data_IF_473389936566
#
_entry.id   IF_473389936566
#
_cell.length_a   1.000
_cell.length_b   1.000
_cell.length_c   1.000
_cell.angle_alpha   90.00
_cell.angle_beta   90.00
_cell.angle_gamma   90.00
#
_symmetry.space_group_name_H-M   'P 1'
#
loop_
_entity.id
_entity.type
_entity.pdbx_description
1 polymer ?
#
# COMPACT_ATOMS: atom_id res chain seq x y z
N UNK A 1 15.14 -6.05 11.72
CA UNK A 1 16.26 -4.52 11.49
C UNK A 1 15.35 -3.44 11.84
N UNK A 2 15.53 -2.44 12.89
CA UNK A 2 14.82 -1.22 12.56
C UNK A 2 15.40 0.31 12.29
N UNK A 3 15.37 0.71 11.30
CA UNK A 3 15.68 1.77 10.77
C UNK A 3 14.59 3.43 11.47
N UNK A 4 15.56 4.67 11.25
CA UNK A 4 14.75 5.77 10.97
C UNK A 4 15.32 6.43 10.03
N UNK A 5 14.22 6.36 8.80
CA UNK A 5 14.79 7.09 7.45
C UNK A 5 13.70 8.64 7.30
N UNK A 6 14.74 9.22 7.15
CA UNK A 6 14.50 10.97 6.27
C UNK A 6 14.30 10.58 5.29
N UNK A 7 13.68 11.06 4.00
CA UNK A 7 13.60 11.30 2.81
C UNK A 7 13.14 12.67 2.33
N UNK A 8 13.65 13.73 0.89
CA UNK A 8 12.78 14.67 0.82
C UNK A 8 12.87 14.12 -0.48
N UNK A 9 12.11 15.33 -1.24
CA UNK A 9 11.25 15.53 -2.75
C UNK A 9 12.47 16.91 -3.46
N UNK A 10 13.11 16.68 -4.54
CA UNK A 10 13.63 17.64 -4.89
C UNK A 10 12.94 17.54 -6.13
N UNK A 11 12.77 18.28 -6.67
CA UNK A 11 12.14 18.64 -8.09
C UNK A 11 12.25 18.21 -9.12
N UNK A 12 13.98 18.62 -9.21
CA UNK A 12 14.89 17.91 -10.72
C UNK A 12 15.46 16.39 -10.31
N UNK A 13 15.63 15.92 -9.46
CA UNK A 13 16.33 14.60 -8.95
C UNK A 13 15.16 13.55 -8.52
N UNK A 14 13.95 14.03 -8.13
CA UNK A 14 13.24 13.65 -7.29
C UNK A 14 13.25 12.91 -6.00
N UNK A 15 12.28 11.92 -5.78
CA UNK A 15 12.58 11.83 -4.31
C UNK A 15 13.78 11.21 -4.06
N UNK A 16 14.25 11.38 -2.90
CA UNK A 16 15.61 10.99 -1.97
C UNK A 16 15.91 11.21 -0.72
N UNK A 17 16.87 9.76 -0.40
CA UNK A 17 16.99 9.25 1.08
C UNK A 17 17.84 10.59 1.85
N UNK A 18 17.63 11.40 2.52
CA UNK A 18 18.57 12.37 3.54
C UNK A 18 19.45 11.76 4.18
N UNK A 19 18.55 11.08 5.13
CA UNK A 19 19.92 10.38 6.23
C UNK A 19 19.13 9.37 6.65
N UNK A 20 19.60 8.42 7.11
CA UNK A 20 19.53 6.78 8.16
C UNK A 20 19.86 6.85 9.41
N UNK A 21 19.36 6.37 10.38
CA UNK A 21 19.76 5.88 11.57
C UNK A 21 19.27 4.38 11.58
N UNK A 22 19.86 3.82 12.42
CA UNK A 22 21.75 3.88 13.19
C UNK A 22 22.54 4.44 11.55
N UNK A 23 23.59 4.93 11.56
CA UNK A 23 24.82 5.20 10.47
C UNK A 23 24.90 4.37 9.47
N UNK A 24 24.78 3.40 10.17
CA UNK A 24 25.88 1.87 9.58
C UNK A 24 24.98 1.02 8.09
N UNK A 25 23.53 1.67 8.11
CA UNK A 25 23.11 1.21 7.43
C UNK A 25 23.11 1.70 6.16
N UNK A 26 22.49 0.84 4.86
CA UNK A 26 23.58 0.86 3.67
C UNK A 26 21.55 1.78 2.95
N UNK A 27 22.15 2.62 2.17
CA UNK A 27 21.10 3.24 1.38
C UNK A 27 20.17 2.69 0.78
N UNK A 28 21.10 0.96 -0.01
CA UNK A 28 20.56 -0.03 -0.81
C UNK A 28 19.56 -0.26 -0.38
N UNK A 29 19.47 -1.01 0.79
CA UNK A 29 18.28 -1.88 1.73
C UNK A 29 17.01 -0.87 1.43
N UNK A 30 16.97 0.36 1.08
CA UNK A 30 15.71 1.26 1.79
C UNK A 30 15.16 2.16 0.50
N UNK A 31 15.67 2.23 -0.79
CA UNK A 31 15.86 2.58 -2.20
C UNK A 31 14.34 2.67 -2.82
N UNK A 32 13.23 1.82 -2.10
CA UNK A 32 12.21 1.76 -2.31
C UNK A 32 11.22 2.92 -1.71
N UNK A 33 11.85 3.30 -0.73
CA UNK A 33 11.07 4.32 0.62
C UNK A 33 10.50 5.54 0.00
N UNK A 34 11.79 6.79 -0.86
CA UNK A 34 11.38 7.55 -1.33
C UNK A 34 10.49 7.67 -2.32
N UNK A 35 10.57 6.16 -3.30
CA UNK A 35 9.24 6.10 -4.36
C UNK A 35 8.05 6.51 -4.08
N UNK A 36 7.53 6.39 -2.66
CA UNK A 36 6.26 6.23 -1.88
C UNK A 36 5.46 7.58 -2.04
N UNK A 37 6.59 8.38 -1.96
CA UNK A 37 6.37 9.99 -1.96
C UNK A 37 5.53 10.47 -3.51
N UNK A 38 5.59 9.41 -4.37
CA UNK A 38 4.68 9.68 -5.74
C UNK A 38 3.72 9.00 -5.15
N UNK A 39 3.25 8.17 -4.67
CA UNK A 39 1.68 7.18 -4.27
C UNK A 39 1.20 8.00 -3.28
N UNK A 40 1.07 8.89 -2.42
CA UNK A 40 0.40 9.43 -1.26
C UNK A 40 1.04 10.45 -0.86
N UNK A 41 -0.36 11.78 -1.25
CA UNK A 41 0.19 12.66 -0.87
C UNK A 41 -0.49 13.06 1.06
N UNK A 42 0.21 13.85 1.40
CA UNK A 42 0.22 14.68 2.77
C UNK A 42 -0.74 14.01 3.78
N UNK A 43 -0.31 12.75 3.84
CA UNK A 43 -0.65 11.56 5.43
C UNK A 43 0.27 10.75 5.85
N UNK A 44 0.01 10.43 7.00
CA UNK A 44 0.61 9.15 7.59
C UNK A 44 0.05 7.75 6.77
N UNK A 45 0.95 6.50 6.13
CA UNK A 45 0.36 5.82 5.90
C UNK A 45 1.40 4.81 6.18
N UNK A 46 1.05 3.02 5.95
CA UNK A 46 1.96 1.90 6.31
C UNK A 46 2.24 1.33 4.93
N UNK A 47 3.49 1.05 4.75
CA UNK A 47 3.77 0.33 3.47
C UNK A 47 4.48 -0.62 3.75
N UNK A 48 4.01 -1.95 3.09
CA UNK A 48 4.84 -3.53 3.25
C UNK A 48 4.98 -3.87 2.01
N UNK A 49 6.32 -4.14 1.70
CA UNK A 49 7.84 -5.18 0.89
C UNK A 49 8.21 -6.14 1.37
N UNK A 50 7.86 -7.59 0.92
CA UNK A 50 8.28 -8.53 1.74
C UNK A 50 8.45 -8.26 3.28
N UNK A 51 9.67 -8.65 3.69
CA UNK A 51 9.58 -8.89 5.11
C UNK A 51 9.58 -7.18 5.60
N UNK A 52 9.99 -5.95 4.41
CA UNK A 52 10.09 -4.17 5.19
C UNK A 52 8.56 -3.96 5.21
N UNK A 53 8.57 -3.81 6.64
CA UNK A 53 7.24 -2.50 6.85
C UNK A 53 7.97 -1.41 7.41
N UNK A 54 6.76 -0.28 6.61
CA UNK A 54 7.58 1.56 6.82
C UNK A 54 6.04 1.76 7.42
N UNK A 55 6.23 2.49 8.50
CA UNK A 55 5.09 3.31 8.70
C UNK A 55 6.10 4.73 8.71
N UNK A 56 5.39 5.83 7.63
CA UNK A 56 5.41 7.07 6.98
C UNK A 56 4.91 8.37 7.22
N UNK A 57 5.27 8.62 7.29
CA UNK A 57 4.58 10.52 7.17
C UNK A 57 5.21 11.15 6.34
N UNK A 58 4.52 11.69 5.69
CA UNK A 58 4.45 12.61 4.74
C UNK A 58 4.29 14.17 5.20
N UNK A 59 5.13 15.42 5.14
CA UNK A 59 5.04 16.15 5.65
C UNK A 59 5.25 17.68 5.09
N UNK A 60 5.18 18.91 5.23
CA UNK A 60 6.03 19.69 3.93
C UNK A 60 6.59 20.84 5.23
N UNK A 61 7.55 21.09 4.89
CA UNK A 61 8.06 22.47 6.20
C UNK A 61 8.20 23.64 4.83
N UNK A 62 7.65 25.18 5.34
CA UNK A 62 8.19 26.27 4.65
C UNK A 62 9.31 26.53 4.40
N UNK A 63 10.01 27.17 3.46
CA UNK A 63 11.04 26.86 3.00
C UNK A 63 10.89 28.37 1.44
N UNK A 64 11.14 29.48 1.70
CA UNK A 64 11.10 30.64 1.34
C UNK A 64 11.99 31.06 -0.14
N UNK A 65 13.07 29.49 -0.11
CA UNK A 65 14.04 29.48 -1.32
C UNK A 65 13.56 28.55 -2.12
N UNK A 66 12.52 27.99 -2.25
CA UNK A 66 11.56 26.97 -3.10
C UNK A 66 10.97 27.43 -3.79
N UNK A 67 10.32 27.22 -5.63
CA UNK A 67 9.67 27.80 -5.93
C UNK A 67 7.98 27.21 -5.82
N UNK A 68 7.65 26.32 -5.20
CA UNK A 68 6.38 26.22 -4.16
C UNK A 68 6.59 26.81 -2.71
N UNK A 69 7.33 27.32 -2.10
CA UNK A 69 7.15 28.04 -1.32
C UNK A 69 7.26 27.02 0.50
N UNK A 70 7.62 25.45 0.03
CA UNK A 70 7.27 24.99 0.79
C UNK A 70 8.64 23.28 0.30
N UNK A 71 9.07 22.68 1.22
CA UNK A 71 9.86 21.41 1.06
C UNK A 71 9.23 20.14 1.85
N UNK A 72 9.28 19.10 0.79
CA UNK A 72 8.21 18.09 1.28
C UNK A 72 9.28 17.23 1.95
N UNK A 73 8.82 16.39 3.03
CA UNK A 73 9.78 15.20 3.50
C UNK A 73 9.23 14.18 3.62
N UNK A 74 9.33 12.85 3.75
CA UNK A 74 8.89 11.47 4.64
C UNK A 74 10.14 11.21 5.62
N UNK A 75 9.07 11.21 6.39
CA UNK A 75 9.78 10.78 7.31
C UNK A 75 9.73 8.86 7.90
N UNK A 76 10.21 8.04 8.15
CA UNK A 76 9.54 6.85 8.02
C UNK A 76 10.72 5.81 9.04
N UNK A 77 9.59 5.30 9.79
CA UNK A 77 10.05 4.40 10.81
C UNK A 77 10.03 2.80 9.50
N UNK A 78 11.40 2.24 9.70
CA UNK A 78 11.59 0.83 8.84
C UNK A 78 11.70 -0.24 10.08
N UNK A 79 10.60 -1.50 9.85
CA UNK A 79 11.60 -2.74 10.22
C UNK A 79 11.33 -3.95 9.46
N UNK A 80 12.37 -4.76 9.35
CA UNK A 80 12.14 -6.16 9.35
C UNK A 80 12.06 -7.20 10.26
N UNK A 81 11.58 -6.76 11.70
CA UNK A 81 11.73 -7.58 12.87
C UNK A 81 9.78 -7.07 13.50
N UNK A 82 9.42 -7.85 13.10
CA UNK A 82 7.93 -7.57 14.16
C UNK A 82 6.78 -6.94 13.88
N UNK A 83 5.78 -6.37 13.61
CA UNK A 83 5.28 -5.55 13.03
C UNK A 83 4.82 -3.95 13.74
N UNK A 84 5.06 -3.34 12.81
CA UNK A 84 4.32 -1.88 13.26
C UNK A 84 3.53 -1.28 14.03
N UNK A 85 3.47 -0.67 14.71
CA UNK A 85 2.15 -0.40 15.56
C UNK A 85 2.04 0.91 15.29
N UNK A 86 0.90 0.93 14.40
CA UNK A 86 0.04 2.55 13.55
C UNK A 86 0.83 3.56 14.16
N UNK A 87 -0.21 3.26 15.32
CA UNK A 87 -0.80 4.70 16.70
C UNK A 87 0.45 5.37 17.28
N UNK A 88 1.50 4.40 17.82
CA UNK A 88 2.91 4.91 18.41
C UNK A 88 3.44 5.14 17.13
N UNK A 89 3.98 4.75 15.73
CA UNK A 89 4.39 4.68 14.91
C UNK A 89 4.73 6.78 14.51
N UNK A 90 3.05 6.49 14.63
CA UNK A 90 1.81 8.00 14.27
C UNK A 90 2.73 8.88 14.97
N UNK A 91 2.43 8.67 16.10
CA UNK A 91 2.88 9.58 17.31
C UNK A 91 4.25 9.97 17.26
N UNK A 92 5.21 9.08 17.00
CA UNK A 92 6.53 9.19 16.85
C UNK A 92 7.00 10.50 15.41
N UNK A 93 6.06 10.06 14.59
CA UNK A 93 6.72 10.67 13.01
C UNK A 93 5.78 12.09 13.38
N UNK A 94 5.26 12.22 14.27
CA UNK A 94 4.33 13.55 14.66
C UNK A 94 5.29 14.25 15.16
N UNK A 95 5.31 13.51 16.41
CA UNK A 95 6.17 14.23 17.56
C UNK A 95 7.79 14.84 16.74
N UNK A 96 8.32 13.79 15.79
CA UNK A 96 9.57 14.27 14.47
C UNK A 96 9.45 15.52 14.05
N UNK A 97 8.10 15.53 13.02
CA UNK A 97 7.79 16.60 12.33
C UNK A 97 7.84 18.09 13.07
N UNK A 98 6.92 17.43 14.54
CA UNK A 98 6.87 18.75 15.03
C UNK A 98 8.64 19.68 15.52
N UNK A 99 9.19 18.61 15.75
CA UNK A 99 10.75 19.22 16.25
C UNK A 99 11.45 19.39 14.88
N UNK A 100 11.63 19.11 14.11
CA UNK A 100 11.67 19.23 12.42
C UNK A 100 10.96 20.45 11.98
N UNK A 101 10.02 20.73 12.46
CA UNK A 101 9.64 22.37 11.75
C UNK A 101 9.48 22.95 12.59
N UNK A 102 10.06 22.78 13.80
CA UNK A 102 10.89 24.34 14.36
C UNK A 102 11.95 24.45 14.49
N UNK A 103 12.81 23.56 13.51
CA UNK A 103 14.20 23.94 13.62
C UNK A 103 14.63 25.20 12.62
N UNK A 104 14.84 26.33 12.99
CA UNK A 104 15.38 27.15 12.01
C UNK A 104 16.59 26.62 10.86
N UNK A 105 16.17 26.73 9.40
CA UNK A 105 17.42 26.44 8.65
C UNK A 105 17.40 25.10 8.18
N UNK A 106 16.23 24.29 8.53
CA UNK A 106 16.01 23.05 8.38
C UNK A 106 16.66 22.66 6.64
N UNK A 107 16.05 23.66 5.85
CA UNK A 107 16.39 23.94 4.45
C UNK A 107 17.44 24.00 3.64
N UNK A 108 18.63 24.45 4.92
CA UNK A 108 19.76 24.57 4.67
C UNK A 108 20.62 23.09 4.80
N UNK A 109 19.96 21.92 5.43
CA UNK A 109 20.40 20.60 5.68
C UNK A 109 20.56 19.55 4.03
N UNK A 110 19.38 20.23 3.37
CA UNK A 110 19.62 19.90 2.06
C UNK A 110 20.72 19.96 1.04
N UNK A 111 21.24 19.26 0.29
CA UNK A 111 22.25 19.84 -0.92
C UNK A 111 21.40 20.23 -1.93
N UNK A 112 21.69 21.65 -2.58
CA UNK A 112 20.90 22.75 -3.50
C UNK A 112 21.89 22.37 -4.61
N UNK A 113 21.46 22.73 -5.60
CA UNK A 113 22.83 23.00 -7.00
C UNK A 113 23.59 23.85 -6.88
N UNK A 114 25.06 23.59 -6.54
CA UNK A 114 26.33 24.62 -6.91
C UNK A 114 26.21 25.30 -5.14
N UNK A 115 25.41 24.59 -4.33
CA UNK A 115 25.71 24.81 -2.60
C UNK A 115 25.46 23.93 -2.28
N UNK A 116 26.54 23.48 -0.65
CA UNK A 116 26.66 22.22 -0.59
C UNK A 116 25.85 22.74 1.22
N UNK A 117 25.30 21.23 1.50
CA UNK A 117 24.34 21.27 2.67
C UNK A 117 25.10 21.91 4.12
N UNK A 118 24.47 22.81 4.59
CA UNK A 118 24.56 23.18 5.83
C UNK A 118 25.45 22.26 6.91
N UNK A 119 26.19 21.77 7.14
CA UNK A 119 26.81 21.04 8.11
C UNK A 119 26.24 20.95 9.37
N UNK A 120 26.09 22.28 10.27
CA UNK A 120 25.45 22.24 11.41
C UNK A 120 23.93 22.21 11.23
N UNK A 121 23.26 22.68 10.12
CA UNK A 121 21.81 22.18 9.94
C UNK A 121 21.70 21.19 10.24
N UNK A 122 22.51 20.03 9.19
CA UNK A 122 22.51 19.05 8.95
C UNK A 122 22.85 18.01 10.66
N UNK A 123 24.10 18.30 11.32
CA UNK A 123 24.29 17.97 11.99
C UNK A 123 22.89 17.91 13.19
N UNK A 124 22.28 19.10 13.20
CA UNK A 124 20.66 19.16 14.73
C UNK A 124 20.25 18.25 14.41
N UNK A 125 19.74 17.93 12.38
CA UNK A 125 18.99 16.85 12.33
C UNK A 125 18.80 15.69 12.58
N UNK A 126 20.32 15.47 12.14
CA UNK A 126 20.75 13.86 12.99
C UNK A 126 20.69 13.73 14.71
N UNK A 127 20.87 14.75 15.11
CA UNK A 127 20.83 14.47 16.54
C UNK A 127 19.36 14.52 16.74
N UNK A 128 18.55 15.26 16.30
CA UNK A 128 17.29 14.96 16.82
C UNK A 128 16.66 13.34 16.05
N UNK A 129 17.13 12.76 14.94
CA UNK A 129 16.67 11.32 14.56
C UNK A 129 17.34 10.78 15.06
N UNK A 130 18.66 10.15 15.52
CA UNK A 130 19.54 9.63 16.88
C UNK A 130 18.73 9.39 17.83
N UNK A 131 17.71 10.70 18.38
CA UNK A 131 17.24 10.51 19.46
C UNK A 131 15.77 9.65 19.40
N UNK A 132 14.96 10.09 18.18
CA UNK A 132 13.87 9.17 17.82
C UNK A 132 14.37 8.34 17.71
N UNK A 133 15.76 7.79 16.95
CA UNK A 133 15.93 6.30 16.55
C UNK A 133 16.48 5.22 17.76
N UNK A 134 16.55 5.87 18.93
CA UNK A 134 16.99 5.12 20.11
C UNK A 134 15.86 5.26 20.84
N UNK A 135 15.10 6.43 21.29
CA UNK A 135 13.85 5.64 21.53
C UNK A 135 12.96 4.92 21.22
N UNK A 136 12.93 4.75 19.69
CA UNK A 136 11.89 3.82 19.56
C UNK A 136 12.08 2.22 20.16
N UNK A 137 10.86 1.79 20.54
CA UNK A 137 10.43 0.33 21.31
C UNK A 137 11.23 -0.58 20.35
N UNK A 138 12.49 -1.61 20.74
CA UNK A 138 13.04 -2.78 20.82
C UNK A 138 12.09 -3.66 20.10
N UNK A 139 10.92 -4.06 20.48
CA UNK A 139 9.84 -4.51 20.17
C UNK A 139 8.83 -3.56 19.75
N UNK A 140 9.08 -3.39 18.59
CA UNK A 140 7.35 -2.34 18.54
C UNK A 140 6.43 -2.90 18.01
N UNK A 141 5.35 -3.02 19.34
CA UNK A 141 4.65 -4.00 19.64
C UNK A 141 3.28 -3.91 18.93
N UNK A 142 3.27 -5.03 17.83
CA UNK A 142 1.91 -6.42 17.55
C UNK A 142 0.93 -4.84 17.18
N UNK A 143 0.18 -4.64 16.01
CA UNK A 143 -1.11 -5.00 16.15
C UNK A 143 -1.76 -6.18 16.26
N UNK A 144 -3.16 -5.51 16.58
CA UNK A 144 -4.06 -6.55 16.74
C UNK A 144 -4.34 -7.28 15.26
N UNK A 145 -3.60 -8.85 14.77
CA UNK A 145 -4.06 -9.76 13.50
C UNK A 145 -5.65 -9.59 13.97
N UNK A 146 -5.82 -9.25 12.53
CA UNK A 146 -7.41 -9.22 12.20
C UNK A 146 -7.34 -10.57 11.14
N UNK A 147 -8.30 -11.54 11.90
CA UNK A 147 -8.17 -12.44 10.60
C UNK A 147 -9.61 -11.85 9.94
N UNK A 148 -9.99 -12.24 8.21
CA UNK A 148 -10.66 -11.80 7.30
C UNK A 148 -10.84 -13.33 6.73
N UNK A 149 -12.06 -12.84 5.93
CA UNK A 149 -12.39 -14.19 5.21
C UNK A 149 -13.01 -13.75 4.08
N UNK A 150 -12.33 -13.20 2.67
CA UNK A 150 -12.80 -13.04 1.76
C UNK A 150 -13.11 -13.55 0.36
N UNK A 151 -14.36 -13.53 -0.58
CA UNK A 151 -14.63 -14.20 -1.60
C UNK A 151 -14.07 -13.71 -2.60
N UNK A 152 -13.41 -14.12 -3.37
CA UNK A 152 -13.13 -13.60 -4.71
C UNK A 152 -13.70 -14.45 -6.07
N UNK A 153 -14.29 -13.64 -6.76
CA UNK A 153 -14.99 -14.15 -8.34
C UNK A 153 -14.85 -13.02 -9.15
N UNK A 154 -15.72 -13.65 -10.12
CA UNK A 154 -14.98 -12.85 -11.78
C UNK A 154 -15.34 -14.10 -12.59
N UNK A 155 -15.39 -13.87 -13.71
CA UNK A 155 -15.16 -14.52 -15.10
C UNK A 155 -14.06 -15.48 -15.12
N UNK A 156 -14.46 -16.55 -16.36
CA UNK A 156 -13.04 -17.45 -16.14
C UNK A 156 -11.69 -16.21 -16.86
N UNK A 157 -11.12 -16.64 -16.64
CA UNK A 157 -9.82 -15.50 -17.58
C UNK A 157 -9.46 -14.46 -16.95
N UNK A 158 -10.07 -13.83 -16.02
CA UNK A 158 -10.22 -12.62 -15.45
C UNK A 158 -8.74 -12.40 -14.66
N UNK A 159 -7.92 -13.54 -14.35
CA UNK A 159 -6.99 -13.18 -13.42
C UNK A 159 -6.96 -13.27 -11.54
N UNK A 160 -8.49 -13.74 -11.57
CA UNK A 160 -8.37 -14.10 -9.70
C UNK A 160 -7.05 -14.87 -9.11
N UNK A 161 -6.70 -16.29 -9.98
CA UNK A 161 -5.87 -16.95 -9.26
C UNK A 161 -4.29 -16.72 -9.18
N UNK A 162 -4.20 -15.77 -10.42
CA UNK A 162 -2.83 -15.16 -10.77
C UNK A 162 -2.54 -13.83 -9.80
N UNK A 163 -3.80 -13.23 -9.38
CA UNK A 163 -3.34 -11.63 -8.51
C UNK A 163 -3.12 -12.64 -6.89
N UNK A 164 -3.86 -14.12 -6.67
CA UNK A 164 -3.40 -14.57 -5.24
C UNK A 164 -2.19 -15.07 -5.28
N UNK A 165 -1.94 -15.39 -6.36
CA UNK A 165 -0.67 -16.53 -6.29
C UNK A 165 0.94 -15.34 -6.71
N UNK A 166 0.43 -14.00 -7.47
CA UNK A 166 1.01 -12.79 -7.32
C UNK A 166 1.02 -12.21 -5.60
N UNK A 167 0.61 -12.24 -4.92
CA UNK A 167 0.27 -11.71 -3.42
C UNK A 167 0.73 -12.58 -2.86
N UNK A 168 0.65 -13.76 -2.53
CA UNK A 168 1.64 -15.00 -1.87
C UNK A 168 3.59 -14.92 -2.36
N UNK A 169 4.19 -13.86 -2.86
CA UNK A 169 5.40 -13.47 -3.18
C UNK A 169 5.33 -14.77 -4.34
N UNK A 170 5.34 -15.26 -4.84
CA UNK A 170 5.38 -16.68 -6.18
C UNK A 170 5.23 -15.85 -7.07
N UNK A 171 6.64 -16.04 -7.90
CA UNK A 171 6.53 -15.96 -9.35
C UNK A 171 5.31 -16.03 -10.42
N UNK A 172 4.87 -15.42 -10.85
CA UNK A 172 3.32 -15.79 -11.63
C UNK A 172 3.51 -17.31 -12.65
N UNK A 173 3.78 -18.24 -12.01
CA UNK A 173 3.43 -19.38 -13.04
C UNK A 173 2.12 -19.52 -14.08
N UNK A 174 2.04 -20.06 -14.94
CA UNK A 174 0.71 -20.59 -16.17
C UNK A 174 0.14 -21.16 -15.10
N UNK A 175 -1.04 -20.38 -14.88
CA UNK A 175 -2.38 -20.61 -14.15
C UNK A 175 -3.19 -21.48 -15.22
N UNK A 176 -3.33 -22.77 -14.46
CA UNK A 176 -4.74 -23.82 -15.29
C UNK A 176 -5.93 -23.26 -15.27
N UNK A 177 -7.18 -23.50 -15.28
CA UNK A 177 -8.21 -22.80 -14.91
C UNK A 177 -8.37 -23.19 -13.89
N UNK A 178 -9.42 -22.69 -12.89
CA UNK A 178 -9.77 -22.88 -11.94
C UNK A 178 -11.09 -23.72 -11.66
N UNK A 179 -10.96 -25.70 -11.15
CA UNK A 179 -11.46 -26.23 -11.31
C UNK A 179 -12.74 -26.80 -9.56
N UNK A 180 -11.99 -25.84 -8.97
CA UNK A 180 -12.38 -26.52 -7.13
C UNK A 180 -12.40 -25.18 -7.10
N UNK A 181 -12.88 -24.51 -6.00
CA UNK A 181 -12.88 -23.27 -4.92
C UNK A 181 -11.30 -23.84 -4.07
N UNK A 182 -10.61 -22.90 -3.86
CA UNK A 182 -9.66 -22.89 -3.56
C UNK A 182 -9.83 -22.25 -2.29
N UNK A 183 -8.74 -22.30 -0.99
CA UNK A 183 -8.66 -21.26 -0.34
C UNK A 183 -7.07 -20.93 0.61
N UNK A 184 -6.78 -20.10 0.05
CA UNK A 184 -5.54 -19.20 -0.04
C UNK A 184 -5.46 -18.32 1.32
N UNK A 185 -4.63 -18.74 1.85
CA UNK A 185 -3.84 -17.83 3.09
C UNK A 185 -3.27 -16.33 2.78
N UNK A 186 -3.42 -15.40 2.70
CA UNK A 186 -2.80 -14.28 2.21
C UNK A 186 -2.57 -13.10 3.73
N UNK A 187 -1.03 -13.09 3.75
CA UNK A 187 -1.01 -11.87 5.18
C UNK A 187 -0.48 -10.46 4.36
N UNK A 188 -1.28 -9.61 4.83
CA UNK A 188 -1.47 -8.37 3.91
C UNK A 188 -1.37 -7.27 5.63
N UNK A 189 -0.62 -6.73 5.61
CA UNK A 189 -0.12 -6.13 7.01
C UNK A 189 -0.18 -7.28 8.23
N UNK A 190 -1.45 -6.72 8.94
CA UNK A 190 -2.77 -7.35 10.22
C UNK A 190 -3.01 -8.13 10.06
N UNK A 191 -3.72 -8.05 8.91
CA UNK A 191 -4.75 -9.17 8.11
C UNK A 191 -4.15 -10.21 7.43
N UNK A 192 -4.75 -10.99 8.40
CA UNK A 192 -4.35 -12.67 7.68
C UNK A 192 -5.72 -12.41 7.34
N UNK A 193 -5.89 -12.84 6.04
CA UNK A 193 -6.68 -12.81 5.27
C UNK A 193 -6.92 -14.25 4.63
N UNK A 194 -7.93 -15.31 4.99
CA UNK A 194 -8.32 -16.65 4.16
C UNK A 194 -9.19 -15.39 2.62
N UNK A 195 -8.56 -15.85 1.45
CA UNK A 195 -9.46 -15.91 0.28
C UNK A 195 -9.52 -16.90 -0.38
N UNK A 196 -11.02 -16.89 -0.79
CA UNK A 196 -11.72 -18.12 -1.41
C UNK A 196 -11.72 -17.96 -2.60
N UNK A 197 -11.14 -18.70 -3.08
CA UNK A 197 -10.58 -18.31 -5.16
C UNK A 197 -11.90 -19.28 -5.57
N UNK A 198 -12.50 -18.43 -6.58
CA UNK A 198 -13.71 -19.06 -7.17
C UNK A 198 -13.50 -19.10 -8.35
N UNK A 199 -13.87 -20.57 -9.03
CA UNK A 199 -13.93 -20.98 -10.60
C UNK A 199 -14.91 -19.92 -11.36
N UNK A 200 -14.12 -19.47 -12.09
CA UNK A 200 -14.76 -18.57 -12.86
C UNK A 200 -16.14 -19.18 -14.27
N UNK A 201 -15.89 -20.36 -14.38
CA UNK A 201 -16.52 -21.04 -15.82
C UNK A 201 -17.79 -21.61 -14.92
N UNK A 202 -18.74 -20.81 -15.71
CA UNK A 202 -20.71 -21.16 -15.19
C UNK A 202 -20.90 -22.24 -14.79
N UNK A 203 -20.23 -23.18 -15.35
CA UNK A 203 -20.95 -24.05 -14.67
C UNK A 203 -20.25 -25.02 -13.44
N UNK A 204 -19.29 -24.25 -13.03
CA UNK A 204 -18.80 -24.21 -11.75
C UNK A 204 -18.87 -23.12 -10.65
N UNK A 205 -20.11 -22.53 -11.14
CA UNK A 205 -20.50 -21.48 -10.36
C UNK A 205 -21.34 -21.86 -8.98
N UNK A 206 -22.10 -23.50 -9.26
CA UNK A 206 -22.79 -23.89 -8.04
C UNK A 206 -21.87 -24.33 -7.05
N UNK A 207 -20.82 -24.06 -7.20
CA UNK A 207 -19.67 -24.84 -5.96
C UNK A 207 -19.13 -23.19 -5.36
N UNK A 208 -20.01 -22.26 -4.99
CA UNK A 208 -19.89 -20.90 -4.72
C UNK A 208 -20.61 -20.77 -3.42
N UNK A 209 -21.65 -21.95 -3.53
CA UNK A 209 -22.73 -21.39 -2.55
C UNK A 209 -22.25 -21.72 -1.19
N UNK A 210 -21.53 -22.74 -0.42
CA UNK A 210 -21.17 -22.66 0.74
C UNK A 210 -20.36 -21.56 1.16
N UNK A 211 -19.80 -20.68 0.44
CA UNK A 211 -18.47 -19.44 0.64
C UNK A 211 -19.55 -18.13 0.29
N UNK A 212 -20.96 -17.74 -0.05
CA UNK A 212 -20.98 -17.04 0.41
C UNK A 212 -21.66 -16.31 1.50
N UNK A 213 -21.44 -17.43 2.57
CA UNK A 213 -21.63 -16.60 3.85
C UNK A 213 -20.37 -16.63 4.63
N UNK A 214 -20.44 -15.74 5.88
CA UNK A 214 -19.73 -15.65 6.29
C UNK A 214 -18.40 -14.96 6.08
N UNK A 215 -18.55 -14.23 5.33
CA UNK A 215 -17.96 -13.48 4.60
C UNK A 215 -17.13 -12.08 5.00
N UNK A 216 -16.27 -12.00 5.01
CA UNK A 216 -15.93 -10.16 5.69
C UNK A 216 -15.74 -9.50 4.79
N UNK A 217 -15.32 -9.70 3.31
CA UNK A 217 -15.37 -8.86 2.18
C UNK A 217 -15.94 -9.33 0.95
N UNK A 218 -16.02 -8.84 -0.42
CA UNK A 218 -16.01 -9.11 -1.50
C UNK A 218 -14.78 -8.85 -2.39
N UNK A 219 -14.14 -9.80 -3.14
CA UNK A 219 -13.03 -9.00 -4.41
C UNK A 219 -13.97 -9.57 -5.53
N UNK A 220 -14.22 -8.44 -6.40
CA UNK A 220 -14.85 -8.38 -8.08
C UNK A 220 -13.79 -8.11 -8.79
N UNK A 221 -13.18 -9.42 -9.38
CA UNK A 221 -12.41 -9.20 -10.79
C UNK A 221 -12.78 -9.22 -12.12
N UNK A 222 -12.75 -8.35 -12.87
CA UNK A 222 -12.87 -7.79 -14.13
C UNK A 222 -11.55 -7.68 -14.98
N UNK A 223 -12.02 -7.93 -15.83
CA UNK A 223 -11.10 -8.06 -17.56
C UNK A 223 -11.17 -6.74 -18.17
N UNK A 224 -9.87 -5.68 -18.05
CA UNK A 224 -9.82 -4.66 -18.48
C UNK A 224 -10.54 -4.08 -20.08
N UNK A 225 -9.88 -5.24 -20.86
CA UNK A 225 -9.76 -5.38 -22.22
C UNK A 225 -11.49 -5.43 -23.19
N UNK A 226 -12.44 -6.29 -21.62
CA UNK A 226 -13.70 -6.62 -21.97
C UNK A 226 -14.58 -5.72 -21.74
N UNK A 227 -14.32 -4.21 -22.57
CA UNK A 227 -15.35 -3.50 -21.85
C UNK A 227 -16.33 -3.03 -23.43
N UNK A 228 -17.09 -4.54 -24.09
CA UNK A 228 -18.08 -4.73 -24.64
C UNK A 228 -19.47 -4.56 -23.75
N UNK A 229 -20.45 -4.45 -24.55
CA UNK A 229 -21.57 -4.35 -23.58
C UNK A 229 -22.05 -5.53 -23.28
N UNK A 230 -22.45 -6.53 -23.92
CA UNK A 230 -22.40 -8.19 -23.84
C UNK A 230 -21.43 -8.58 -22.61
N UNK A 231 -20.06 -8.32 -22.64
CA UNK A 231 -19.33 -8.85 -21.41
C UNK A 231 -19.30 -7.66 -19.80
N UNK A 232 -19.72 -6.31 -20.16
CA UNK A 232 -20.37 -5.87 -18.93
C UNK A 232 -21.67 -5.95 -18.55
N UNK A 233 -22.64 -6.61 -19.48
CA UNK A 233 -23.63 -6.90 -18.48
C UNK A 233 -23.75 -8.02 -18.28
N UNK A 234 -23.09 -9.05 -18.53
CA UNK A 234 -22.88 -10.19 -17.83
C UNK A 234 -22.13 -10.16 -16.13
N UNK A 235 -21.32 -9.38 -16.72
CA UNK A 235 -20.22 -9.20 -15.39
C UNK A 235 -21.62 -7.99 -14.44
N UNK A 236 -22.40 -6.94 -14.46
CA UNK A 236 -22.96 -6.69 -13.91
C UNK A 236 -24.18 -7.69 -13.26
N UNK A 237 -24.73 -8.55 -14.32
CA UNK A 237 -25.79 -9.60 -13.51
C UNK A 237 -25.04 -10.29 -12.60
N UNK A 238 -23.90 -10.86 -12.51
CA UNK A 238 -22.82 -11.89 -11.68
C UNK A 238 -22.76 -10.85 -10.54
N UNK A 239 -22.14 -9.54 -10.74
CA UNK A 239 -21.99 -8.73 -9.52
C UNK A 239 -23.61 -8.58 -8.68
N UNK A 240 -24.63 -8.35 -8.89
CA UNK A 240 -25.84 -8.34 -8.30
C UNK A 240 -26.45 -9.40 -7.78
N UNK A 241 -26.25 -10.87 -8.58
CA UNK A 241 -26.31 -11.83 -7.90
C UNK A 241 -25.68 -12.31 -6.64
N UNK A 242 -24.29 -12.23 -6.81
CA UNK A 242 -23.56 -12.28 -5.24
C UNK A 242 -23.95 -11.29 -4.61
N UNK A 243 -24.23 -10.16 -4.66
CA UNK A 243 -24.53 -9.34 -3.36
C UNK A 243 -25.93 -9.73 -3.17
N UNK A 244 -26.71 -10.19 -3.85
CA UNK A 244 -27.91 -10.84 -3.49
C UNK A 244 -28.21 -11.62 -2.53
N UNK A 245 -27.00 -12.23 -2.92
CA UNK A 245 -26.74 -13.78 -2.28
C UNK A 245 -26.09 -13.76 -1.07
N UNK A 246 -25.58 -12.86 -0.68
CA UNK A 246 -24.49 -12.36 0.85
C UNK A 246 -25.34 -11.55 1.55
N UNK A 247 -25.35 -12.37 2.73
CA UNK A 247 -26.61 -12.46 3.62
C UNK A 247 -26.17 -11.02 4.88
N UNK A 248 -25.09 -10.49 4.40
CA UNK A 248 -24.76 -9.33 5.52
C UNK A 248 -25.07 -7.55 4.68
N UNK A 249 -25.59 -7.13 5.41
CA UNK A 249 -26.33 -5.83 4.56
C UNK A 249 -25.37 -4.55 4.80
N UNK A 250 -23.89 -4.95 4.88
CA UNK A 250 -22.38 -4.39 4.43
C UNK A 250 -21.50 -4.40 4.47
N UNK A 251 -21.00 -5.80 3.51
CA UNK A 251 -19.70 -5.85 2.93
C UNK A 251 -19.25 -4.95 2.19
N UNK A 252 -17.98 -4.48 2.43
CA UNK A 252 -16.95 -3.95 1.47
C UNK A 252 -16.41 -4.76 0.36
N UNK A 253 -16.95 -3.77 -1.08
CA UNK A 253 -16.59 -4.46 -1.92
C UNK A 253 -15.57 -3.82 -3.09
N UNK A 254 -14.14 -4.62 -3.09
CA UNK A 254 -13.24 -4.11 -4.24
C UNK A 254 -14.04 -4.46 -5.48
N UNK A 255 -13.72 -3.79 -6.43
CA UNK A 255 -13.82 -4.12 -7.79
C UNK A 255 -12.15 -3.59 -8.29
N UNK A 256 -11.84 -4.74 -9.10
CA UNK A 256 -10.14 -4.91 -9.65
C UNK A 256 -10.57 -5.06 -11.04
N UNK A 257 -10.23 -3.88 -11.49
CA UNK A 257 -10.09 -4.37 -13.08
C UNK A 257 -8.61 -4.22 -13.59
N UNK A 258 -8.78 -5.65 -13.89
CA UNK A 258 -6.86 -6.24 -14.30
C UNK A 258 -6.70 -6.25 -15.49
N UNK A 259 -5.64 -6.39 -16.19
CA UNK A 259 -4.70 -6.62 -17.24
C UNK A 259 -4.71 -5.51 -17.94
N UNK A 260 -4.77 -3.84 -16.88
CA UNK A 260 -3.74 -2.85 -17.06
C UNK A 260 -2.46 -2.56 -18.20
N UNK A 261 -2.13 -3.31 -17.84
CA UNK A 261 -1.02 -3.26 -18.76
C UNK A 261 -1.11 -3.76 -20.59
N UNK A 262 -2.17 -4.01 -20.59
CA UNK A 262 -3.31 -4.44 -22.18
C UNK A 262 -4.13 -2.91 -22.28
N UNK A 263 -4.46 -2.58 -21.50
CA UNK A 263 -5.31 -1.62 -22.26
C UNK A 263 -6.08 -0.85 -20.40
N UNK A 264 -5.39 0.61 -20.71
CA UNK A 264 -6.20 1.57 -19.33
C UNK A 264 -7.56 1.52 -19.68
N UNK A 265 -7.87 1.22 -18.12
CA UNK A 265 -9.97 1.01 -17.85
C UNK A 265 -10.44 2.95 -18.10
N UNK A 266 -11.03 3.10 -18.56
CA UNK A 266 -12.15 4.10 -18.26
C UNK A 266 -13.04 4.14 -17.20
N UNK A 267 -12.82 3.90 -15.82
CA UNK A 267 -13.31 3.83 -15.02
C UNK A 267 -14.77 4.74 -14.96
N UNK A 268 -15.01 5.83 -15.22
CA UNK A 268 -16.04 6.58 -14.90
C UNK A 268 -17.06 5.79 -15.70
N UNK A 269 -17.30 5.51 -16.92
CA UNK A 269 -17.84 4.50 -17.89
C UNK A 269 -18.43 3.04 -17.15
N UNK A 270 -17.19 2.69 -16.59
CA UNK A 270 -17.35 1.27 -15.93
C UNK A 270 -18.24 1.36 -14.96
N UNK A 271 -17.24 2.37 -13.64
CA UNK A 271 -18.56 2.26 -12.83
C UNK A 271 -20.17 2.25 -12.90
N UNK A 272 -20.19 3.65 -13.88
CA UNK A 272 -22.00 3.54 -15.00
C UNK A 272 -22.77 2.10 -15.29
N UNK A 273 -21.95 1.62 -16.15
CA UNK A 273 -22.41 0.47 -16.45
C UNK A 273 -22.07 -0.90 -16.02
N UNK A 274 -21.38 -0.84 -14.47
CA UNK A 274 -21.61 -1.72 -13.22
C UNK A 274 -22.48 -1.84 -12.57
N UNK A 275 -23.01 -0.21 -12.83
CA UNK A 275 -23.73 0.52 -11.42
C UNK A 275 -23.53 0.09 -9.81
N UNK A 276 -22.39 0.46 -9.85
CA UNK A 276 -21.51 0.75 -8.53
C UNK A 276 -21.40 1.96 -8.18
N UNK A 277 -21.99 3.24 -8.75
CA UNK A 277 -22.06 4.44 -7.88
C UNK A 277 -23.39 4.98 -7.62
#
# INVERSE_FOLDING_TARGET
MNAFILSYFDALIGPSILEIMPRDMKKEDFQLIPDLMNLYENEFFIHIFGNLQTANLIFDISSMGDRGGVMTFQASIASTKGEINEDIARDILEAFQKQVSELTGIQTAIPRRGKPANKQARENLREIMDGVFRSLPGDIVRLHSWDAKVFIFGEASVGKTTILNTLQETVPKATLPTLNMDATKIKVSNLTMTAYDAPGQENLRVLWKPYLKGQDGLVFVLDSTRVDLESLTKSKHLLRDIISRTSMEKLPLLVLFNKNDLSEPDLPTLERELGIT
#
